data_IF_327182566916
#
_entry.id   IF_327182566916
#
_cell.length_a   1.000
_cell.length_b   1.000
_cell.length_c   1.000
_cell.angle_alpha   90.00
_cell.angle_beta   90.00
_cell.angle_gamma   90.00
#
_symmetry.space_group_name_H-M   'P 1'
#
loop_
_entity.id
_entity.type
_entity.pdbx_description
1 polymer ?
#
# COMPACT_ATOMS: atom_id res chain seq x y z
N UNK A 1 34.01 2.89 -5.04
CA UNK A 1 33.69 1.76 -5.39
C UNK A 1 33.69 0.87 -4.81
N UNK A 2 34.83 0.94 -3.95
CA UNK A 2 35.03 -0.09 -2.54
C UNK A 2 34.24 0.42 -1.51
N UNK A 3 34.00 1.78 -1.04
CA UNK A 3 34.00 2.27 0.55
C UNK A 3 32.49 1.64 0.53
N UNK A 4 31.53 2.37 -0.34
CA UNK A 4 29.96 1.83 -0.43
C UNK A 4 29.97 0.56 -0.36
N UNK A 5 30.76 -0.56 -0.66
CA UNK A 5 30.51 -1.80 -0.97
C UNK A 5 30.71 -2.47 0.65
N UNK A 6 32.05 -1.71 1.58
CA UNK A 6 32.63 -2.15 2.85
C UNK A 6 31.25 -1.35 3.65
N UNK A 7 30.65 0.15 3.49
CA UNK A 7 29.83 0.41 4.66
C UNK A 7 28.83 -0.78 4.29
N UNK A 8 27.79 -1.46 3.05
CA UNK A 8 26.90 -2.38 3.26
C UNK A 8 27.47 -3.22 3.83
N UNK A 9 28.29 -4.09 4.15
CA UNK A 9 28.89 -5.38 4.80
C UNK A 9 28.68 -4.75 5.51
N UNK A 10 29.41 -3.70 6.23
CA UNK A 10 29.18 -3.47 7.86
C UNK A 10 27.69 -2.87 8.50
N UNK A 11 26.66 -2.50 7.66
CA UNK A 11 25.48 -2.21 8.00
C UNK A 11 24.78 -3.49 8.09
N UNK A 12 25.02 -4.77 7.01
CA UNK A 12 24.90 -6.01 7.36
C UNK A 12 25.16 -6.77 9.00
N UNK A 13 26.43 -6.53 8.77
CA UNK A 13 26.89 -7.31 10.18
C UNK A 13 26.03 -6.54 11.35
N UNK A 14 25.80 -5.76 11.10
CA UNK A 14 24.93 -4.31 12.57
C UNK A 14 23.50 -4.63 12.62
N UNK A 15 22.88 -4.72 11.71
CA UNK A 15 21.86 -5.25 11.36
C UNK A 15 21.42 -6.77 11.63
N UNK A 16 22.54 -8.18 11.80
CA UNK A 16 22.76 -9.14 11.95
C UNK A 16 22.98 -9.34 13.41
N UNK A 17 23.54 -8.02 14.32
CA UNK A 17 23.48 -8.37 15.52
C UNK A 17 22.61 -7.90 16.16
N UNK A 18 21.81 -6.75 16.06
CA UNK A 18 20.66 -6.47 16.19
C UNK A 18 19.31 -6.95 16.41
N UNK A 19 19.44 -8.01 15.27
CA UNK A 19 18.55 -8.74 15.06
C UNK A 19 18.53 -10.06 16.53
N UNK A 20 19.44 -10.62 16.41
CA UNK A 20 19.92 -11.41 17.74
C UNK A 20 19.67 -11.15 19.04
N UNK A 21 20.21 -9.54 19.42
CA UNK A 21 20.02 -8.89 20.66
C UNK A 21 18.14 -8.94 20.45
N UNK A 22 17.45 -8.38 19.63
CA UNK A 22 16.01 -8.79 19.94
C UNK A 22 15.09 -9.93 19.28
N UNK A 23 15.54 -10.92 19.47
CA UNK A 23 15.38 -11.83 19.18
C UNK A 23 14.26 -11.97 18.36
N UNK A 24 14.87 -11.25 17.09
CA UNK A 24 13.36 -11.23 16.20
C UNK A 24 13.49 -12.38 15.36
N UNK A 25 12.68 -12.81 14.51
CA UNK A 25 12.42 -13.83 13.87
C UNK A 25 13.13 -13.21 12.26
N UNK A 26 12.94 -14.06 11.16
CA UNK A 26 12.97 -13.50 9.90
C UNK A 26 12.02 -12.79 9.40
N UNK A 27 11.27 -13.24 10.08
CA UNK A 27 9.42 -12.70 9.26
C UNK A 27 9.09 -11.41 10.37
N UNK A 28 9.71 -10.89 11.94
CA UNK A 28 9.49 -10.19 12.02
C UNK A 28 10.60 -8.55 11.61
N UNK A 29 11.38 -9.27 11.17
CA UNK A 29 13.03 -8.39 11.09
C UNK A 29 12.58 -8.33 9.59
N UNK A 30 11.69 -8.78 8.89
CA UNK A 30 11.47 -8.40 7.01
C UNK A 30 10.98 -7.19 7.39
N UNK A 31 11.33 -6.14 6.22
CA UNK A 31 11.10 -4.87 6.16
C UNK A 31 9.29 -4.63 5.75
N UNK A 32 9.30 -4.46 6.61
CA UNK A 32 7.30 -3.96 6.66
C UNK A 32 7.05 -3.88 5.39
N UNK A 33 6.12 -4.30 4.40
CA UNK A 33 5.79 -4.51 3.30
C UNK A 33 4.82 -3.16 3.57
N UNK A 34 5.45 -2.20 2.69
CA UNK A 34 4.38 -0.51 2.74
C UNK A 34 5.26 0.24 3.97
N UNK A 35 6.74 0.13 4.52
CA UNK A 35 7.68 1.11 4.98
C UNK A 35 8.46 1.97 3.84
N UNK A 36 8.10 3.34 3.99
CA UNK A 36 8.55 4.56 3.52
C UNK A 36 9.65 3.97 2.66
N UNK A 37 10.76 2.81 3.46
CA UNK A 37 12.19 2.67 2.51
C UNK A 37 11.44 1.76 1.04
N UNK A 38 10.76 0.85 1.84
CA UNK A 38 10.53 -0.02 0.74
C UNK A 38 10.16 0.84 -0.72
N UNK A 39 9.58 1.95 -1.29
CA UNK A 39 9.50 2.70 -1.74
C UNK A 39 10.19 3.63 -2.27
N UNK A 40 11.55 3.80 -1.80
CA UNK A 40 12.60 3.91 -2.89
C UNK A 40 13.96 2.53 -3.07
N UNK A 41 13.62 1.61 -2.82
CA UNK A 41 14.25 0.36 -2.79
C UNK A 41 13.99 -0.31 -3.85
N UNK A 42 12.39 -0.25 -4.61
CA UNK A 42 12.14 -1.04 -5.97
C UNK A 42 13.13 -0.21 -6.63
N UNK A 43 13.53 -1.18 -7.47
CA UNK A 43 13.72 -0.99 -8.88
C UNK A 43 12.52 -0.64 -9.71
N UNK A 44 12.64 0.41 -10.56
CA UNK A 44 12.02 1.26 -10.97
C UNK A 44 11.10 0.12 -11.60
N UNK A 45 9.56 0.79 -10.83
CA UNK A 45 8.52 -0.32 -11.45
C UNK A 45 7.92 -0.25 -12.90
N UNK A 46 7.23 -1.02 -13.43
CA UNK A 46 7.28 -1.92 -14.63
C UNK A 46 7.40 -0.44 -15.88
N UNK A 47 6.90 0.90 -15.54
CA UNK A 47 6.67 2.12 -15.80
C UNK A 47 7.79 3.27 -15.78
N UNK A 48 8.53 4.00 -16.81
CA UNK A 48 9.59 4.49 -16.04
C UNK A 48 9.55 6.03 -17.38
N UNK A 49 10.79 6.76 -17.56
CA UNK A 49 10.57 7.79 -18.32
C UNK A 49 10.34 7.49 -19.83
N UNK A 50 10.74 6.71 -20.31
CA UNK A 50 10.70 5.86 -21.65
C UNK A 50 9.27 5.12 -21.94
N UNK A 51 8.32 5.09 -21.41
CA UNK A 51 7.54 4.21 -21.36
C UNK A 51 6.35 5.27 -21.87
N UNK A 52 5.52 4.64 -22.67
CA UNK A 52 4.34 5.44 -23.52
C UNK A 52 3.27 6.09 -22.86
N UNK A 53 3.22 7.27 -23.17
CA UNK A 53 1.81 7.68 -22.25
C UNK A 53 0.78 7.14 -21.52
N UNK A 54 0.07 6.27 -22.81
CA UNK A 54 -0.66 5.00 -22.21
C UNK A 54 -0.22 4.38 -20.73
N UNK A 55 0.77 3.65 -21.47
CA UNK A 55 1.07 2.98 -20.08
C UNK A 55 1.69 3.58 -18.38
N UNK A 56 2.27 4.81 -18.99
CA UNK A 56 1.84 5.58 -17.56
C UNK A 56 0.84 6.27 -17.45
N UNK A 57 -0.16 6.58 -17.90
CA UNK A 57 -1.75 6.70 -17.62
C UNK A 57 -2.25 5.36 -16.87
N UNK A 58 -1.87 4.19 -17.25
CA UNK A 58 -2.70 3.07 -16.96
C UNK A 58 -1.81 2.75 -15.04
N UNK A 59 -0.88 2.89 -15.18
CA UNK A 59 -0.07 2.77 -14.06
C UNK A 59 -0.27 3.97 -12.90
N UNK A 60 -0.51 4.98 -13.42
CA UNK A 60 -0.83 6.06 -12.51
C UNK A 60 -2.24 5.73 -12.02
N UNK A 61 -3.59 5.11 -12.70
CA UNK A 61 -4.51 4.93 -12.79
C UNK A 61 -4.37 4.14 -11.76
N UNK A 62 -3.91 2.68 -11.99
CA UNK A 62 -3.76 1.30 -11.00
C UNK A 62 -3.37 1.66 -9.64
N UNK A 63 -2.43 2.61 -9.61
CA UNK A 63 -2.14 3.09 -8.02
C UNK A 63 -2.56 3.95 -7.36
N UNK A 64 -3.26 4.97 -7.90
CA UNK A 64 -4.31 6.14 -7.20
C UNK A 64 -5.68 5.14 -7.57
N UNK A 65 -6.19 4.13 -6.96
CA UNK A 65 -7.87 3.75 -6.96
C UNK A 65 -8.22 5.43 -6.50
N UNK A 66 -9.35 6.15 -7.14
CA UNK A 66 -9.99 7.44 -7.26
C UNK A 66 -11.36 6.95 -7.70
N UNK A 67 -12.22 7.94 -7.26
CA UNK A 67 -13.31 7.74 -8.38
C UNK A 67 -13.08 8.25 -9.69
N UNK A 68 -13.78 7.53 -10.21
CA UNK A 68 -13.89 7.98 -11.94
C UNK A 68 -15.35 9.17 -12.37
N UNK A 69 -15.66 9.57 -11.34
CA UNK A 69 -16.52 10.17 -12.00
C UNK A 69 -16.44 11.82 -11.53
N UNK A 70 -15.65 12.08 -10.99
CA UNK A 70 -15.10 13.52 -10.35
C UNK A 70 -13.67 13.46 -10.15
N UNK A 71 -12.65 14.43 -10.90
CA UNK A 71 -11.45 15.38 -10.21
C UNK A 71 -11.80 16.58 -9.60
N UNK A 72 -10.56 17.00 -9.34
CA UNK A 72 -10.56 18.12 -8.42
C UNK A 72 -9.93 19.28 -9.35
N UNK A 73 -10.34 20.25 -9.10
CA UNK A 73 -9.45 21.55 -9.51
C UNK A 73 -8.93 22.53 -8.87
N UNK A 74 -7.75 22.96 -8.96
CA UNK A 74 -7.56 24.18 -7.69
C UNK A 74 -7.99 25.38 -8.54
N UNK A 75 -8.66 26.07 -7.28
CA UNK A 75 -9.63 27.36 -7.76
C UNK A 75 -8.25 28.45 -6.90
N UNK A 76 -8.37 29.34 -7.15
CA UNK A 76 -7.20 30.59 -6.61
C UNK A 76 -8.33 32.08 -6.64
N UNK A 77 -8.34 32.68 -5.46
CA UNK A 77 -8.82 34.21 -5.42
C UNK A 77 -7.58 34.78 -5.60
N UNK A 78 -7.14 36.04 -6.98
CA UNK A 78 -6.14 36.42 -6.63
C UNK A 78 -6.16 38.06 -5.87
N UNK A 79 -7.51 38.33 -5.43
CA UNK A 79 -7.66 39.51 -4.30
C UNK A 79 -6.81 39.11 -2.88
N UNK A 80 -7.96 38.08 -2.16
CA UNK A 80 -7.44 37.36 -1.48
C UNK A 80 -5.99 36.43 -1.32
N UNK A 81 -5.65 36.20 -2.07
CA UNK A 81 -4.58 35.11 -1.84
C UNK A 81 -5.53 33.76 -1.15
N UNK A 82 -6.42 33.52 -1.23
CA UNK A 82 -7.07 32.52 -1.05
C UNK A 82 -6.97 31.37 -1.72
N UNK A 83 -6.74 30.31 -1.62
CA UNK A 83 -6.69 29.02 -2.68
C UNK A 83 -7.44 27.70 -1.89
N UNK A 84 -7.67 26.69 -3.12
CA UNK A 84 -8.10 25.78 -2.29
C UNK A 84 -8.72 24.56 -3.72
N UNK A 85 -8.87 23.40 -3.53
CA UNK A 85 -9.17 22.19 -3.92
C UNK A 85 -11.05 22.17 -4.16
N UNK A 86 -11.89 21.86 -5.34
CA UNK A 86 -13.01 21.71 -5.17
C UNK A 86 -13.11 20.55 -6.44
N UNK A 87 -14.24 20.05 -6.50
CA UNK A 87 -14.87 19.29 -7.74
C UNK A 87 -14.87 20.28 -9.33
N UNK A 88 -14.45 19.41 -10.02
CA UNK A 88 -14.33 19.70 -11.45
C UNK A 88 -15.80 19.51 -12.02
N UNK A 89 -16.52 20.60 -12.29
CA UNK A 89 -18.34 20.18 -12.61
C UNK A 89 -18.01 21.71 -13.95
N UNK A 90 -18.71 20.62 -14.88
CA UNK A 90 -19.60 21.46 -15.84
C UNK A 90 -20.35 23.05 -15.88
N UNK A 91 -19.33 23.84 -16.51
CA UNK A 91 -19.73 25.22 -16.77
C UNK A 91 -19.20 25.87 -15.52
N UNK A 92 -18.71 25.37 -14.56
CA UNK A 92 -18.05 25.85 -12.89
C UNK A 92 -19.31 26.53 -11.99
N UNK A 93 -18.59 26.65 -10.93
CA UNK A 93 -19.48 26.75 -9.92
C UNK A 93 -20.13 27.89 -9.69
N UNK A 94 -21.53 27.77 -9.91
CA UNK A 94 -22.64 28.68 -9.90
C UNK A 94 -23.19 29.18 -8.70
N UNK A 95 -23.30 30.51 -7.74
CA UNK A 95 -24.17 30.59 -6.38
C UNK A 95 -25.59 30.34 -6.31
N UNK A 96 -25.47 29.54 -5.29
CA UNK A 96 -26.70 28.88 -4.63
C UNK A 96 -27.34 27.34 -5.37
N UNK A 97 -26.36 27.00 -6.10
CA UNK A 97 -26.55 25.55 -7.00
C UNK A 97 -26.36 24.39 -5.10
N UNK A 98 -27.19 23.39 -5.47
CA UNK A 98 -27.36 22.80 -4.18
C UNK A 98 -26.08 21.32 -4.11
N UNK A 99 -25.97 21.04 -3.26
CA UNK A 99 -24.88 19.16 -3.67
C UNK A 99 -26.01 18.06 -4.48
N UNK A 100 -25.61 18.00 -5.21
CA UNK A 100 -26.21 16.76 -6.19
C UNK A 100 -26.91 17.42 -7.50
N UNK A 101 -26.68 18.67 -7.40
CA UNK A 101 -27.62 18.99 -9.05
C UNK A 101 -26.46 20.08 -9.51
N UNK A 102 -24.77 19.15 -9.56
CA UNK A 102 -23.88 19.28 -10.36
C UNK A 102 -23.78 18.43 -11.17
N UNK A 103 -23.11 18.71 -12.23
CA UNK A 103 -23.06 17.92 -13.41
C UNK A 103 -21.00 17.77 -13.24
N UNK A 104 -20.76 16.83 -12.20
CA UNK A 104 -19.19 16.73 -12.46
C UNK A 104 -18.67 16.38 -14.08
N UNK A 105 -17.11 16.93 -13.93
CA UNK A 105 -16.59 16.11 -15.01
C UNK A 105 -15.41 15.11 -14.80
N UNK A 106 -16.19 13.86 -15.79
CA UNK A 106 -15.20 12.84 -14.95
C UNK A 106 -13.38 12.93 -15.37
N UNK A 107 -13.06 11.62 -14.39
CA UNK A 107 -11.64 11.55 -14.68
C UNK A 107 -11.25 10.83 -15.35
N UNK A 108 -10.96 11.25 -17.00
CA UNK A 108 -11.10 10.41 -18.23
C UNK A 108 -9.23 10.07 -18.24
N UNK A 109 -8.76 9.41 -19.11
CA UNK A 109 -7.08 8.82 -19.67
C UNK A 109 -6.45 10.34 -19.87
N UNK A 110 -7.76 11.64 -20.72
CA UNK A 110 -7.00 12.49 -21.43
C UNK A 110 -6.74 13.98 -20.19
N UNK A 111 -7.60 13.35 -19.41
CA UNK A 111 -7.21 14.19 -18.25
C UNK A 111 -6.06 14.01 -17.07
N UNK A 112 -6.15 12.72 -17.01
CA UNK A 112 -4.74 12.01 -16.48
C UNK A 112 -3.65 12.21 -17.08
N UNK A 113 -3.62 12.17 -18.37
CA UNK A 113 -2.55 12.43 -19.36
C UNK A 113 -1.99 14.05 -19.55
N UNK A 114 -2.32 15.13 -19.69
CA UNK A 114 -2.88 16.42 -19.39
C UNK A 114 -2.20 16.62 -17.87
N UNK A 115 -2.79 16.20 -16.81
CA UNK A 115 -2.41 16.05 -15.75
C UNK A 115 -0.88 15.71 -15.44
N UNK A 116 -0.57 14.60 -16.00
CA UNK A 116 1.14 14.35 -16.04
C UNK A 116 2.23 14.74 -16.89
N UNK A 117 1.41 15.06 -17.91
CA UNK A 117 2.43 16.05 -18.75
C UNK A 117 2.71 17.89 -17.93
N UNK A 118 1.32 18.02 -17.08
CA UNK A 118 1.96 19.02 -16.83
C UNK A 118 0.84 20.74 -17.27
N UNK A 119 -0.21 19.85 -18.13
CA UNK A 119 -0.87 21.02 -18.97
C UNK A 119 -1.69 21.47 -17.98
N UNK A 120 -2.28 20.57 -17.09
CA UNK A 120 -3.34 20.82 -15.80
C UNK A 120 -2.82 20.25 -14.65
N UNK A 121 -3.00 21.09 -13.59
CA UNK A 121 -3.02 20.48 -12.09
C UNK A 121 -4.43 19.96 -11.53
N UNK A 122 -4.46 18.78 -11.16
CA UNK A 122 -5.76 17.83 -11.11
C UNK A 122 -5.62 17.50 -9.29
N UNK A 123 -6.80 17.48 -8.27
CA UNK A 123 -6.90 16.19 -7.13
C UNK A 123 -7.70 15.36 -7.68
N UNK A 124 -7.05 14.27 -6.87
CA UNK A 124 -8.30 12.81 -6.83
C UNK A 124 -8.45 12.57 -5.50
N UNK A 125 -9.81 12.29 -5.65
CA UNK A 125 -10.82 11.56 -4.46
C UNK A 125 -10.77 9.81 -4.53
N UNK A 126 -9.44 10.04 -3.22
CA UNK A 126 -9.20 8.30 -3.02
C UNK A 126 -10.34 7.44 -2.66
N UNK A 127 -11.59 7.78 -1.97
CA UNK A 127 -12.83 7.57 -1.25
C UNK A 127 -13.62 6.98 -2.45
N UNK A 128 -13.94 5.64 -2.71
CA UNK A 128 -14.56 5.16 -3.98
C UNK A 128 -16.30 4.86 -3.02
N UNK A 129 -17.30 4.50 -3.89
CA UNK A 129 -18.54 4.46 -3.35
C UNK A 129 -18.60 3.13 -2.32
N UNK A 130 -19.54 3.89 -1.22
CA UNK A 130 -19.22 3.31 0.09
C UNK A 130 -18.41 3.37 1.09
N UNK A 131 -17.90 4.44 1.07
CA UNK A 131 -16.28 4.61 1.84
C UNK A 131 -15.70 3.66 1.71
N UNK A 132 -15.61 2.93 0.39
CA UNK A 132 -14.47 2.23 0.31
C UNK A 132 -13.04 2.79 -0.26
N UNK A 133 -12.19 1.87 0.11
CA UNK A 133 -10.83 3.00 -0.69
C UNK A 133 -10.43 2.11 -1.32
N UNK A 134 -9.38 2.32 -2.79
CA UNK A 134 -9.13 1.10 -3.48
C UNK A 134 -7.31 1.12 -3.05
N UNK A 135 -7.15 0.49 -1.47
CA UNK A 135 -5.63 0.11 -1.21
C UNK A 135 -5.29 -0.60 -2.55
N UNK A 136 -3.97 -0.40 -2.51
CA UNK A 136 -3.55 -1.53 -3.70
C UNK A 136 -3.24 -2.57 -2.79
N UNK A 137 -3.50 -3.62 -4.06
CA UNK A 137 -3.88 -5.30 -3.25
C UNK A 137 -2.36 -5.32 -3.48
N UNK A 138 -2.18 -5.58 -1.93
CA UNK A 138 -0.70 -5.53 -1.10
C UNK A 138 -0.90 -6.96 -1.04
N UNK A 139 -0.70 -8.07 -1.67
CA UNK A 139 -0.68 -9.63 -1.87
C UNK A 139 -1.72 -9.91 -0.78
N UNK A 140 -2.69 -10.44 -0.82
CA UNK A 140 -3.69 -10.61 0.45
C UNK A 140 -3.34 -11.57 1.34
N UNK A 141 -2.14 -12.42 1.39
CA UNK A 141 -2.03 -13.11 2.41
C UNK A 141 -1.84 -13.20 4.07
N UNK A 142 -1.96 -11.91 3.93
CA UNK A 142 -1.75 -11.63 5.23
C UNK A 142 -3.01 -10.76 6.27
N UNK A 143 -3.83 -10.25 5.56
CA UNK A 143 -5.36 -10.13 5.95
C UNK A 143 -5.89 -11.11 6.39
N UNK A 144 -5.56 -12.41 5.95
CA UNK A 144 -6.36 -13.31 5.94
C UNK A 144 -6.21 -14.33 7.33
N UNK A 145 -4.97 -13.86 8.23
CA UNK A 145 -4.68 -14.43 9.40
C UNK A 145 -6.10 -14.77 10.54
N UNK A 146 -6.58 -16.20 11.12
CA UNK A 146 -7.56 -16.22 11.95
C UNK A 146 -7.20 -15.01 13.49
N UNK A 147 -8.00 -14.17 13.92
CA UNK A 147 -7.66 -13.62 15.21
C UNK A 147 -7.20 -15.12 15.78
N UNK A 148 -6.14 -14.82 16.63
CA UNK A 148 -5.44 -15.95 17.64
C UNK A 148 -6.73 -16.19 18.78
N UNK A 149 -7.78 -16.64 18.95
CA UNK A 149 -8.47 -16.87 20.64
C UNK A 149 -7.83 -17.43 21.33
N UNK A 150 -8.19 -16.12 22.73
CA UNK A 150 -7.49 -16.10 23.75
C UNK A 150 -7.98 -17.43 24.60
N UNK A 151 -6.56 -18.22 25.25
CA UNK A 151 -6.95 -19.11 26.11
C UNK A 151 -7.26 -20.44 26.10
N UNK A 152 -6.53 -21.10 25.14
CA UNK A 152 -6.47 -22.50 25.37
C UNK A 152 -4.90 -22.73 25.87
N UNK A 153 -4.55 -23.20 26.74
CA UNK A 153 -3.20 -23.98 27.66
C UNK A 153 -2.99 -25.20 26.81
N UNK A 154 -2.21 -25.93 26.00
CA UNK A 154 -2.25 -26.99 25.69
C UNK A 154 -1.52 -28.00 26.87
N UNK A 155 -2.37 -28.36 27.33
CA UNK A 155 -1.60 -30.07 28.28
C UNK A 155 -0.75 -30.84 27.37
N UNK A 156 0.53 -30.40 27.93
CA UNK A 156 1.10 -31.63 27.61
C UNK A 156 0.85 -32.87 27.78
N UNK A 157 0.78 -33.91 26.71
CA UNK A 157 0.20 -35.32 27.58
C UNK A 157 1.55 -35.62 27.81
N UNK A 158 2.02 -36.50 29.11
CA UNK A 158 2.78 -37.28 29.54
C UNK A 158 3.07 -38.44 28.71
N UNK A 159 3.82 -39.15 27.82
CA UNK A 159 3.85 -40.12 27.34
C UNK A 159 3.79 -41.15 28.37
N UNK A 160 3.09 -42.34 28.35
CA UNK A 160 2.84 -43.44 28.98
C UNK A 160 4.52 -44.75 28.60
N UNK A 161 5.26 -44.81 30.08
CA UNK A 161 6.24 -45.60 30.58
C UNK A 161 5.82 -47.21 30.12
N UNK A 162 6.70 -48.00 29.51
CA UNK A 162 6.47 -48.98 29.11
C UNK A 162 7.23 -49.82 29.94
N UNK A 163 6.15 -50.78 30.58
CA UNK A 163 6.47 -51.98 31.43
C UNK A 163 6.81 -53.04 30.49
N UNK A 164 7.88 -53.90 31.00
CA UNK A 164 8.48 -55.41 30.67
C UNK A 164 7.45 -56.51 31.28
N UNK A 165 7.25 -57.15 29.79
CA UNK A 165 6.61 -58.35 30.10
C UNK A 165 7.63 -59.37 29.80
N UNK A 166 7.39 -60.01 31.45
CA UNK A 166 8.14 -61.71 31.75
C UNK A 166 7.34 -62.43 30.19
N UNK A 167 8.08 -63.47 30.34
CA UNK A 167 7.84 -64.66 29.38
C UNK A 167 6.51 -65.74 29.81
N UNK A 168 6.59 -66.61 29.30
CA UNK A 168 6.71 -68.05 29.31
C UNK A 168 6.15 -68.71 27.87
N UNK A 169 7.22 -69.83 27.83
CA UNK A 169 7.25 -70.96 27.19
C UNK A 169 5.27 -71.70 26.88
N UNK A 170 5.29 -72.51 25.43
CA UNK A 170 5.01 -74.12 25.34
C UNK A 170 5.13 -74.10 23.79
N UNK A 171 5.46 -75.10 23.19
CA UNK A 171 5.74 -76.37 23.22
C UNK A 171 6.63 -77.22 23.23
#
# INVERSE_FOLDING_TARGET
MSEDNDELESLRHENGRLRKLLKLTDAEAAPAHGAQAAWFDRSPGPVNASSSPQSKVHFFTALFGARKDVYAIRWENGRSGKSGWMPAVEGGWRKGSRSGEHAYLPLTPEVLAAHLTGDIHIGLYPMLPGDQTAAPQMQQSVYNRPRPQPGVTSRVAKAPTASPCAGSTTV
#
